data_IF_089186149401
#
_entry.id   IF_089186149401
#
_cell.length_a   1.000
_cell.length_b   1.000
_cell.length_c   1.000
_cell.angle_alpha   90.00
_cell.angle_beta   90.00
_cell.angle_gamma   90.00
#
_symmetry.space_group_name_H-M   'P 1'
#
loop_
_entity.id
_entity.type
_entity.pdbx_description
1 polymer ?
#
# COMPACT_ATOMS: atom_id res chain seq x y z
N UNK A 1 3.78 15.33 25.94
CA UNK A 1 4.67 14.58 26.01
C UNK A 1 5.43 14.61 24.10
N UNK A 2 6.51 15.45 24.38
CA UNK A 2 7.34 15.64 23.11
C UNK A 2 7.78 13.96 22.47
N UNK A 3 7.71 13.77 21.36
CA UNK A 3 8.11 12.30 21.29
C UNK A 3 9.05 12.40 20.02
N UNK A 4 9.94 11.66 19.69
CA UNK A 4 10.65 11.79 18.80
C UNK A 4 11.08 10.18 18.11
N UNK A 5 10.63 10.27 16.82
CA UNK A 5 10.73 8.82 16.12
C UNK A 5 11.95 8.85 14.89
N UNK A 6 12.77 7.98 14.71
CA UNK A 6 13.55 7.43 13.89
C UNK A 6 13.86 6.23 13.49
N UNK A 7 12.41 6.20 12.35
CA UNK A 7 12.16 4.66 11.64
C UNK A 7 12.47 5.22 10.11
N UNK A 8 12.35 4.02 9.52
CA UNK A 8 11.70 3.78 7.94
C UNK A 8 11.47 2.28 8.03
N UNK A 9 10.42 2.33 7.02
CA UNK A 9 9.57 1.17 6.86
C UNK A 9 8.27 0.85 7.81
N UNK A 10 8.10 -0.90 7.44
CA UNK A 10 6.71 -0.78 7.82
C UNK A 10 6.12 -0.58 9.56
N UNK A 11 7.17 -0.93 10.54
CA UNK A 11 7.02 -0.67 12.01
C UNK A 11 7.31 1.18 12.19
N UNK A 12 7.85 1.68 11.53
CA UNK A 12 7.63 3.37 12.00
C UNK A 12 6.39 4.25 11.25
N UNK A 13 5.95 3.70 10.71
CA UNK A 13 4.74 3.82 9.68
C UNK A 13 2.98 3.89 10.75
N UNK A 14 3.22 2.05 11.20
CA UNK A 14 2.57 2.12 12.21
C UNK A 14 2.83 2.91 13.69
N UNK A 15 3.79 3.08 14.14
CA UNK A 15 3.94 3.59 14.99
C UNK A 15 4.25 5.17 15.34
N UNK A 16 4.14 5.83 14.23
CA UNK A 16 3.88 7.36 13.99
C UNK A 16 2.15 7.65 14.06
N UNK A 17 1.45 6.44 13.80
CA UNK A 17 0.30 6.64 13.22
C UNK A 17 -0.52 6.77 14.99
N UNK A 18 0.07 5.37 15.81
CA UNK A 18 -0.46 5.64 17.08
C UNK A 18 0.21 6.78 18.25
N UNK A 19 1.40 6.83 18.49
CA UNK A 19 1.68 7.87 18.85
C UNK A 19 1.41 9.14 18.77
N UNK A 20 1.27 9.26 17.25
CA UNK A 20 0.61 10.84 16.95
C UNK A 20 -0.56 11.18 17.67
N UNK A 21 -1.95 10.03 18.20
CA UNK A 21 -3.03 10.06 18.95
C UNK A 21 -2.90 10.54 20.34
N UNK A 22 -1.23 10.88 21.00
CA UNK A 22 -1.31 10.79 22.52
C UNK A 22 -0.31 11.67 22.80
N UNK A 23 0.59 11.74 21.48
CA UNK A 23 1.55 12.78 21.56
C UNK A 23 0.82 14.65 21.58
N UNK A 24 1.31 15.41 22.01
CA UNK A 24 1.31 16.80 22.11
C UNK A 24 2.23 17.75 21.02
N UNK A 25 3.19 16.96 20.39
CA UNK A 25 4.16 17.40 18.99
C UNK A 25 5.10 15.85 18.67
N UNK A 26 5.07 16.06 17.75
CA UNK A 26 5.19 14.69 16.82
C UNK A 26 6.29 14.79 16.20
N UNK A 27 8.00 14.40 16.03
CA UNK A 27 8.65 14.73 14.74
C UNK A 27 9.08 13.70 14.68
N UNK A 28 8.92 13.62 13.15
CA UNK A 28 9.56 11.95 12.39
C UNK A 28 10.48 12.29 11.84
N UNK A 29 11.68 11.55 11.81
CA UNK A 29 12.79 11.98 10.76
C UNK A 29 13.00 10.83 9.80
N UNK A 30 12.62 11.27 8.42
CA UNK A 30 12.62 10.25 7.51
C UNK A 30 14.22 10.43 6.62
N UNK A 31 14.85 9.23 6.38
CA UNK A 31 15.58 8.95 4.99
C UNK A 31 15.27 9.20 4.03
N UNK A 32 14.49 8.58 3.28
CA UNK A 32 13.61 7.81 2.08
C UNK A 32 11.87 7.92 2.88
N UNK A 33 11.17 8.55 2.04
CA UNK A 33 9.53 8.25 2.30
C UNK A 33 9.49 6.88 1.95
N UNK A 34 8.29 6.26 2.77
CA UNK A 34 7.59 5.29 2.75
C UNK A 34 6.64 5.21 1.83
N UNK A 35 6.25 3.97 0.62
CA UNK A 35 5.10 4.06 0.28
C UNK A 35 4.16 3.39 1.16
N UNK A 36 3.37 4.12 1.81
CA UNK A 36 2.01 3.35 2.66
C UNK A 36 0.80 3.14 1.65
N UNK A 37 0.34 2.33 2.21
CA UNK A 37 -1.03 1.60 1.18
C UNK A 37 -2.22 1.61 2.42
N UNK A 38 -3.24 2.08 2.44
CA UNK A 38 -4.57 1.68 3.38
C UNK A 38 -4.49 0.10 3.07
N UNK A 39 -4.75 -0.16 4.65
CA UNK A 39 -4.87 -1.97 5.20
C UNK A 39 -6.05 -2.36 5.20
N UNK A 40 -7.18 -1.51 5.52
CA UNK A 40 -8.23 -1.56 5.56
C UNK A 40 -8.88 -2.72 6.29
N UNK A 41 -7.90 -2.58 7.49
CA UNK A 41 -8.58 -3.48 8.53
C UNK A 41 -10.08 -3.79 9.05
N UNK A 42 -10.44 -4.52 9.52
CA UNK A 42 -12.02 -4.70 10.39
C UNK A 42 -11.76 -5.59 10.93
N UNK A 43 -12.87 -5.28 12.15
CA UNK A 43 -13.74 -6.16 13.01
C UNK A 43 -14.05 -7.39 12.36
N UNK A 44 -13.14 -8.74 12.43
CA UNK A 44 -14.37 -9.94 12.03
C UNK A 44 -14.77 -10.86 13.12
N UNK A 45 -16.11 -10.99 12.64
CA UNK A 45 -17.06 -11.47 13.86
C UNK A 45 -16.55 -13.53 13.50
N UNK A 46 -17.22 -14.27 15.14
CA UNK A 46 -16.74 -15.42 15.16
C UNK A 46 -17.51 -16.71 13.87
N UNK A 47 -17.98 -15.76 14.10
CA UNK A 47 -19.04 -16.87 12.81
C UNK A 47 -18.06 -16.83 11.05
N UNK A 48 -17.74 -15.14 10.84
CA UNK A 48 -16.76 -15.00 9.70
C UNK A 48 -15.27 -15.77 10.27
N UNK A 49 -14.73 -15.77 11.12
CA UNK A 49 -13.73 -16.61 11.23
C UNK A 49 -14.05 -17.83 11.06
N UNK A 50 -15.26 -18.54 11.51
CA UNK A 50 -15.10 -20.12 11.69
C UNK A 50 -15.66 -20.28 9.87
N UNK A 51 -15.90 -19.29 9.40
CA UNK A 51 -16.18 -19.59 7.89
C UNK A 51 -14.67 -19.97 6.78
N UNK A 52 -13.78 -19.07 7.27
CA UNK A 52 -12.82 -18.50 6.78
C UNK A 52 -11.52 -20.30 7.62
N UNK A 53 -11.74 -20.23 8.68
CA UNK A 53 -11.16 -21.62 8.97
C UNK A 53 -11.37 -22.55 8.47
N UNK A 54 -12.28 -23.08 7.95
CA UNK A 54 -13.40 -24.35 7.34
C UNK A 54 -12.43 -24.26 6.05
N UNK A 55 -12.18 -23.46 5.20
CA UNK A 55 -11.03 -22.95 3.97
C UNK A 55 -9.85 -22.80 3.87
N UNK A 56 -9.43 -23.21 5.23
CA UNK A 56 -7.79 -22.78 5.49
C UNK A 56 -6.73 -23.44 4.32
N UNK A 57 -7.27 -24.63 4.37
CA UNK A 57 -6.41 -25.51 3.72
C UNK A 57 -6.53 -25.02 1.61
N UNK A 58 -7.82 -24.68 1.15
CA UNK A 58 -7.56 -24.44 0.17
C UNK A 58 -7.35 -22.93 -0.14
N UNK A 59 -7.37 -22.04 1.15
CA UNK A 59 -6.41 -21.01 1.42
C UNK A 59 -4.81 -21.10 0.64
N UNK A 60 -4.65 -22.05 1.87
CA UNK A 60 -3.55 -22.11 1.54
C UNK A 60 -2.82 -22.54 0.63
N UNK A 61 -3.04 -23.69 0.02
CA UNK A 61 -2.77 -23.99 -1.50
C UNK A 61 -3.07 -22.66 -2.59
N UNK A 62 -3.69 -22.30 -2.38
CA UNK A 62 -3.97 -20.68 -3.47
C UNK A 62 -2.80 -20.10 -2.79
N UNK A 63 -2.35 -19.37 -2.02
CA UNK A 63 -1.18 -18.83 -1.54
C UNK A 63 -0.08 -18.97 -2.00
N UNK A 64 0.44 -20.73 -2.20
CA UNK A 64 1.75 -21.23 -2.58
C UNK A 64 1.81 -21.28 -4.32
N UNK A 65 0.21 -20.81 -4.41
CA UNK A 65 0.43 -20.96 -6.09
C UNK A 65 0.82 -19.15 -6.63
N UNK A 66 0.82 -17.78 -5.60
CA UNK A 66 1.06 -17.17 -5.76
C UNK A 66 2.11 -16.61 -5.64
N UNK A 67 3.21 -15.47 -6.70
CA UNK A 67 4.35 -14.59 -6.67
C UNK A 67 4.73 -14.46 -5.07
N UNK A 68 3.65 -13.76 -4.56
CA UNK A 68 4.21 -13.13 -2.90
C UNK A 68 3.58 -14.38 -2.08
N UNK A 69 3.06 -15.15 -2.08
CA UNK A 69 2.46 -15.93 -1.20
C UNK A 69 1.02 -15.55 -0.56
N UNK A 70 0.42 -14.48 -1.09
CA UNK A 70 -0.51 -14.07 -0.58
C UNK A 70 -1.72 -14.71 -1.68
N UNK A 71 -2.70 -14.53 -1.20
CA UNK A 71 -3.99 -14.49 -2.17
C UNK A 71 -4.79 -13.75 -2.97
N UNK A 72 -3.76 -12.70 -3.46
CA UNK A 72 -3.87 -12.21 -4.85
C UNK A 72 -3.53 -11.82 -5.60
N UNK A 73 -4.31 -12.38 -6.80
CA UNK A 73 -4.04 -12.72 -8.19
C UNK A 73 -3.96 -11.61 -9.00
N UNK A 74 -3.07 -11.54 -9.88
CA UNK A 74 -3.09 -10.68 -11.44
C UNK A 74 -3.96 -11.00 -12.07
N UNK A 75 -4.70 -10.29 -13.29
CA UNK A 75 -5.30 -10.57 -14.09
C UNK A 75 -4.36 -11.41 -15.28
N UNK A 76 -3.33 -11.18 -14.90
CA UNK A 76 -2.46 -11.02 -15.99
C UNK A 76 -2.07 -10.12 -17.19
N UNK A 77 -2.56 -9.53 -17.72
CA UNK A 77 -2.56 -7.87 -18.28
C UNK A 77 -1.26 -7.07 -17.89
N UNK A 78 -0.95 -6.72 -19.12
CA UNK A 78 0.01 -5.87 -19.04
C UNK A 78 -0.66 -4.57 -18.95
N UNK A 79 0.06 -3.18 -18.42
CA UNK A 79 -0.64 -1.73 -18.96
C UNK A 79 -0.92 -1.49 -20.19
N UNK A 80 -0.25 -1.82 -21.62
CA UNK A 80 -0.26 -1.63 -22.72
C UNK A 80 -2.07 -2.47 -22.72
N UNK A 81 -2.05 -3.12 -22.89
CA UNK A 81 -3.36 -4.49 -22.93
C UNK A 81 -4.47 -4.06 -22.31
N UNK A 82 -4.45 -2.53 -21.72
CA UNK A 82 -5.87 -1.87 -20.87
C UNK A 82 -5.59 -0.34 -21.76
N UNK A 83 -7.10 0.20 -21.69
CA UNK A 83 -7.73 1.52 -21.56
C UNK A 83 -6.96 2.18 -20.43
N UNK A 84 -7.03 3.37 -20.22
CA UNK A 84 -6.72 4.81 -19.38
C UNK A 84 -7.94 4.22 -18.22
N UNK A 85 -8.75 4.44 -18.58
CA UNK A 85 -10.33 4.00 -18.35
C UNK A 85 -10.50 3.09 -17.15
N UNK A 86 -10.39 1.89 -17.93
CA UNK A 86 -10.23 0.46 -17.79
C UNK A 86 -8.98 0.92 -16.76
N UNK A 87 -7.62 0.89 -16.41
CA UNK A 87 -6.32 1.17 -15.52
C UNK A 87 -7.11 2.13 -14.13
N UNK A 88 -7.74 2.78 -14.29
CA UNK A 88 -8.15 3.74 -13.06
C UNK A 88 -8.96 3.19 -12.31
N UNK A 89 -10.03 2.80 -12.86
CA UNK A 89 -11.16 1.69 -12.41
C UNK A 89 -10.64 0.62 -11.59
N UNK A 90 -9.52 -0.22 -12.06
CA UNK A 90 -8.60 -1.30 -11.55
C UNK A 90 -8.45 -0.53 -10.56
N UNK A 91 -7.03 0.01 -10.60
CA UNK A 91 -6.35 1.24 -9.62
C UNK A 91 -7.80 1.75 -8.58
N UNK A 92 -8.47 2.05 -8.12
CA UNK A 92 -9.33 2.62 -7.80
C UNK A 92 -9.70 1.22 -6.72
N UNK A 93 -10.09 0.14 -7.79
CA UNK A 93 -10.51 -0.96 -6.65
C UNK A 93 -9.59 -1.34 -6.11
N UNK A 94 -8.35 -1.88 -6.54
CA UNK A 94 -7.48 -2.28 -5.42
C UNK A 94 -6.70 -1.40 -4.79
N UNK A 95 -7.49 -0.26 -4.53
CA UNK A 95 -7.08 1.02 -3.44
C UNK A 95 -8.16 0.78 -2.49
N UNK A 96 -9.17 0.70 -2.72
CA UNK A 96 -10.74 0.63 -2.01
C UNK A 96 -10.31 -0.86 -1.08
N UNK A 97 -9.99 -2.10 -1.99
CA UNK A 97 -9.58 -3.64 -1.53
C UNK A 97 -8.47 -3.67 -0.32
N UNK A 98 -7.82 -2.28 0.03
CA UNK A 98 -6.92 -2.17 0.86
C UNK A 98 -5.52 -3.46 0.98
N UNK A 99 -5.03 -3.50 2.01
CA UNK A 99 -3.65 -4.66 2.22
C UNK A 99 -2.34 -4.20 1.06
N UNK A 100 -1.96 -5.45 0.79
CA UNK A 100 -1.31 -5.23 -0.47
C UNK A 100 -1.87 -5.67 -1.94
N UNK A 101 -3.28 -5.83 -1.82
CA UNK A 101 -3.82 -5.71 -2.97
C UNK A 101 -3.77 -4.67 -4.78
N UNK A 102 -3.29 -3.60 -4.19
CA UNK A 102 -2.61 -1.94 -4.93
C UNK A 102 -1.21 -2.64 -5.41
N UNK A 103 -0.94 -3.69 -5.08
CA UNK A 103 1.00 -3.92 -4.89
C UNK A 103 0.95 -5.57 -6.28
N UNK A 104 0.13 -5.88 -5.26
CA UNK A 104 0.20 -7.54 -5.39
C UNK A 104 -0.94 -7.89 -6.98
N UNK A 105 -2.07 -7.79 -6.92
CA UNK A 105 -3.08 -8.08 -7.66
C UNK A 105 -2.93 -6.89 -8.81
N UNK A 106 -1.74 -6.02 -8.92
CA UNK A 106 -2.15 -5.17 -10.40
C UNK A 106 -1.61 -5.93 -12.08
N UNK A 107 -1.22 -5.20 -13.08
CA UNK A 107 -0.78 -5.70 -14.04
C UNK A 107 0.53 -6.45 -13.65
N UNK A 108 0.80 -7.68 -14.52
CA UNK A 108 2.26 -8.20 -14.92
C UNK A 108 3.74 -7.67 -14.63
N UNK A 109 3.22 -6.29 -15.59
CA UNK A 109 4.39 -5.84 -15.35
C UNK A 109 5.08 -4.62 -14.59
N UNK A 110 4.21 -4.48 -13.71
CA UNK A 110 4.06 -3.00 -12.55
C UNK A 110 5.40 -3.24 -11.66
N UNK A 111 6.27 -3.92 -11.53
CA UNK A 111 7.58 -4.21 -11.10
C UNK A 111 8.65 -4.19 -11.93
N UNK A 112 8.26 -4.61 -13.16
CA UNK A 112 9.54 -4.68 -14.38
C UNK A 112 9.65 -3.44 -14.78
N UNK A 113 8.63 -3.11 -15.14
CA UNK A 113 8.34 -1.34 -16.25
C UNK A 113 8.56 -0.91 -16.19
N UNK A 114 8.94 0.55 -16.22
CA UNK A 114 9.09 1.59 -15.66
C UNK A 114 8.03 2.82 -16.24
N UNK A 115 7.32 2.51 -16.77
CA UNK A 115 6.23 3.51 -17.08
C UNK A 115 5.53 3.08 -16.49
N UNK A 116 4.91 1.63 -16.54
CA UNK A 116 4.25 1.26 -15.45
C UNK A 116 3.86 1.54 -14.17
N UNK A 117 5.34 1.47 -13.75
CA UNK A 117 5.82 1.78 -12.34
C UNK A 117 5.75 3.15 -11.64
N UNK A 118 6.14 4.04 -12.81
CA UNK A 118 6.03 5.42 -12.32
C UNK A 118 4.33 5.95 -12.62
N UNK A 119 3.39 5.41 -13.70
CA UNK A 119 1.87 5.69 -13.59
C UNK A 119 1.26 4.96 -12.07
N UNK A 120 1.76 3.64 -11.72
CA UNK A 120 1.41 3.61 -10.36
C UNK A 120 1.44 4.37 -9.07
N UNK A 121 3.04 4.97 -9.06
CA UNK A 121 3.27 5.83 -8.23
C UNK A 121 2.83 7.13 -8.39
N UNK A 122 2.20 7.61 -9.57
CA UNK A 122 1.72 9.29 -9.77
C UNK A 122 0.27 8.27 -9.12
N UNK A 123 -0.28 7.14 -9.36
CA UNK A 123 -2.07 7.32 -9.05
C UNK A 123 -1.82 6.94 -7.33
N UNK A 124 -0.50 6.81 -6.73
CA UNK A 124 -0.23 6.55 -5.04
C UNK A 124 -0.23 7.83 -4.32
N UNK A 125 0.49 8.82 -5.64
CA UNK A 125 0.55 9.78 -4.87
C UNK A 125 -0.34 10.78 -4.82
N UNK A 126 -1.13 10.92 -6.37
CA UNK A 126 -2.09 11.75 -6.17
C UNK A 126 -3.44 11.31 -4.67
N UNK A 127 -3.10 9.97 -4.60
CA UNK A 127 -4.48 9.14 -3.09
C UNK A 127 -3.74 10.03 -1.67
N UNK A 128 -2.40 10.13 -1.17
CA UNK A 128 -1.94 10.53 -0.55
C UNK A 128 -2.05 11.64 -0.31
N UNK A 129 -1.43 12.72 -1.62
CA UNK A 129 -1.44 14.31 -1.54
C UNK A 129 -2.95 14.90 -1.47
N UNK A 130 -4.03 14.04 -1.58
CA UNK A 130 -5.35 14.33 -1.69
C UNK A 130 -5.80 14.55 -0.17
N UNK A 131 -4.94 13.66 1.29
CA UNK A 131 -4.91 13.75 2.33
C UNK A 131 -4.42 14.55 3.07
N UNK A 132 -3.74 15.92 2.45
CA UNK A 132 -2.68 15.98 3.09
C UNK A 132 -3.01 17.45 2.52
N UNK A 133 -3.08 18.57 3.46
CA UNK A 133 -3.11 20.30 3.45
C UNK A 133 -2.00 20.57 3.11
N UNK A 134 -1.03 20.61 4.10
CA UNK A 134 0.84 21.46 3.68
C UNK A 134 1.11 21.35 2.65
N UNK A 135 1.27 21.79 1.85
CA UNK A 135 1.97 21.22 -0.09
C UNK A 135 3.70 20.94 0.59
N UNK A 136 4.33 21.39 1.68
CA UNK A 136 6.01 20.92 2.47
C UNK A 136 5.37 19.92 2.41
N UNK A 137 4.86 19.13 3.39
CA UNK A 137 4.55 17.84 3.91
C UNK A 137 4.23 17.24 3.05
N UNK A 138 3.22 17.40 2.03
CA UNK A 138 3.37 16.59 0.48
C UNK A 138 4.76 16.02 -0.32
N UNK A 139 5.56 17.35 -0.18
CA UNK A 139 6.83 17.44 -0.92
C UNK A 139 7.54 15.94 -0.10
N UNK A 140 7.33 16.20 1.16
CA UNK A 140 8.30 15.50 2.03
C UNK A 140 7.93 13.92 1.70
N UNK A 141 7.01 13.84 1.85
CA UNK A 141 5.87 11.83 1.77
C UNK A 141 5.82 11.39 0.81
N UNK A 142 5.46 12.14 -0.53
CA UNK A 142 4.75 11.97 -1.41
C UNK A 142 5.38 12.89 -2.19
N UNK A 143 6.99 12.77 -2.43
CA UNK A 143 7.91 13.59 -3.43
C UNK A 143 7.54 13.06 -5.32
N UNK A 144 7.81 14.46 -6.33
CA UNK A 144 6.94 14.42 -7.39
C UNK A 144 7.65 13.14 -8.16
N UNK A 145 8.71 12.80 -7.95
CA UNK A 145 9.38 11.77 -8.67
C UNK A 145 9.44 10.26 -7.26
N UNK A 146 9.36 8.94 -8.07
CA UNK A 146 9.71 7.75 -7.03
C UNK A 146 10.72 7.79 -6.59
N UNK A 147 10.69 7.50 -5.11
CA UNK A 147 11.58 7.40 -3.99
C UNK A 147 13.12 6.96 -4.36
N UNK A 148 12.54 5.37 -4.98
CA UNK A 148 13.14 4.50 -4.66
C UNK A 148 13.12 4.07 -6.83
N UNK A 149 14.08 3.31 -7.02
CA UNK A 149 14.68 2.71 -8.64
C UNK A 149 13.53 1.31 -8.55
N UNK A 150 13.14 1.28 -9.75
CA UNK A 150 12.29 0.25 -10.36
C UNK A 150 12.82 -1.38 -9.37
N UNK A 151 11.21 -1.72 -9.04
CA UNK A 151 11.96 -3.72 -8.33
C UNK A 151 12.49 -3.28 -6.90
N UNK A 152 12.90 -2.05 -6.16
CA UNK A 152 13.23 -2.35 -4.83
C UNK A 152 12.43 -1.12 -4.09
N UNK A 153 11.11 -1.04 -4.86
CA UNK A 153 10.01 -0.41 -3.97
C UNK A 153 9.01 -1.56 -3.06
N UNK A 154 8.88 -0.93 -1.76
CA UNK A 154 8.92 -2.39 -0.28
C UNK A 154 7.21 -1.34 0.03
N UNK A 155 6.27 -1.47 -0.24
CA UNK A 155 5.27 -0.71 0.50
C UNK A 155 5.35 -1.46 1.82
N UNK A 156 4.69 -0.39 2.71
CA UNK A 156 4.13 -0.57 4.26
C UNK A 156 2.75 -0.83 4.10
N UNK A 157 1.85 -1.12 5.42
CA UNK A 157 0.37 -1.04 5.43
C UNK A 157 0.43 0.21 6.78
N UNK A 158 -0.35 1.44 6.60
CA UNK A 158 -0.93 2.16 7.34
C UNK A 158 -2.22 1.32 8.12
N UNK A 159 -2.36 1.52 8.88
CA UNK A 159 -3.20 1.14 10.09
C UNK A 159 -4.55 2.28 9.95
N UNK A 160 -5.91 1.72 9.78
CA UNK A 160 -6.93 2.09 9.65
C UNK A 160 -7.83 2.10 11.43
N UNK A 161 -7.42 2.99 12.26
CA UNK A 161 -7.54 2.89 13.40
C UNK A 161 -8.61 4.21 13.99
#
# INVERSE_FOLDING_TARGET
MHSLIRFQGSTGVQIVQEVAKQASDLTVFLRTPNIALPMRQRHMSAAEQNQYKAIYETIFAATRKCFFGVPYWSDGKALDEVSEEERMTRWEELWARGAFAFNTANYRDCMFNQKTNDLMYEFWRHKVCARIQDQAKKDLVAPEKPPHPLGTKRPSLEQDY
#
